data_IF_198869042142
#
_entry.id   IF_198869042142
#
_cell.length_a   1.000
_cell.length_b   1.000
_cell.length_c   1.000
_cell.angle_alpha   90.00
_cell.angle_beta   90.00
_cell.angle_gamma   90.00
#
_symmetry.space_group_name_H-M   'P 1'
#
loop_
_entity.id
_entity.type
_entity.pdbx_description
1 polymer ?
#
# COMPACT_ATOMS: atom_id res chain seq x y z
N UNK A 1 10.37 36.56 29.34
CA UNK A 1 9.07 36.96 28.63
C UNK A 1 8.85 35.22 28.40
N UNK A 2 7.69 35.11 28.85
CA UNK A 2 7.08 33.56 28.71
C UNK A 2 6.89 33.46 27.32
N UNK A 3 7.01 32.70 26.79
CA UNK A 3 6.67 31.90 25.31
C UNK A 3 5.43 31.22 25.44
N UNK A 4 4.65 31.91 25.06
CA UNK A 4 3.06 31.36 24.71
C UNK A 4 3.35 29.57 24.05
N UNK A 5 2.88 28.95 24.61
CA UNK A 5 2.24 27.58 24.28
C UNK A 5 0.91 28.01 23.27
N UNK A 6 1.17 28.56 22.16
CA UNK A 6 -0.54 28.54 21.24
C UNK A 6 -0.82 26.63 20.78
N UNK A 7 -2.20 26.50 21.50
CA UNK A 7 -2.53 25.75 21.63
C UNK A 7 -3.12 25.29 20.15
N UNK A 8 -3.02 23.99 19.74
CA UNK A 8 -3.25 23.53 18.58
C UNK A 8 -5.21 23.36 19.15
N UNK A 9 -5.61 23.83 18.04
CA UNK A 9 -7.11 23.89 17.64
C UNK A 9 -7.77 22.55 17.73
N UNK A 10 -8.79 22.04 18.53
CA UNK A 10 -9.40 20.44 18.47
C UNK A 10 -9.46 20.57 17.03
N UNK A 11 -9.49 19.61 16.13
CA UNK A 11 -10.26 18.73 15.53
C UNK A 11 -11.42 18.27 15.79
N UNK A 12 -12.57 18.67 14.88
CA UNK A 12 -13.54 18.10 14.99
C UNK A 12 -13.87 16.78 15.39
N UNK A 13 -14.27 16.10 16.63
CA UNK A 13 -14.29 14.59 16.74
C UNK A 13 -15.88 14.15 16.08
N UNK A 14 -15.51 13.35 14.96
CA UNK A 14 -17.21 13.15 14.41
C UNK A 14 -17.51 12.09 15.60
N UNK A 15 -19.27 13.05 15.64
CA UNK A 15 -20.07 13.01 16.95
C UNK A 15 -20.49 11.15 16.61
N UNK A 16 -20.27 10.42 17.94
CA UNK A 16 -20.97 9.55 18.09
C UNK A 16 -22.42 8.91 17.86
N UNK A 17 -23.19 8.29 17.51
CA UNK A 17 -24.52 8.75 17.23
C UNK A 17 -25.07 7.69 18.72
N UNK A 18 -26.38 8.71 18.62
CA UNK A 18 -27.06 8.26 20.30
C UNK A 18 -27.91 6.46 20.19
N UNK A 19 -28.06 5.75 20.81
CA UNK A 19 -28.29 4.65 20.82
C UNK A 19 -29.81 4.71 19.99
N UNK A 20 -30.41 5.11 20.51
CA UNK A 20 -31.57 5.17 19.56
C UNK A 20 -31.49 5.44 17.78
N UNK A 21 -30.37 5.84 17.55
CA UNK A 21 -30.21 6.29 16.13
C UNK A 21 -29.19 4.73 15.79
N UNK A 22 -28.73 4.37 16.85
CA UNK A 22 -28.02 2.99 16.20
C UNK A 22 -28.84 2.01 16.14
N UNK A 23 -29.85 1.86 16.94
CA UNK A 23 -31.18 0.82 16.84
C UNK A 23 -31.96 1.04 15.54
N UNK A 24 -32.31 2.33 15.43
CA UNK A 24 -32.93 2.24 14.29
C UNK A 24 -32.34 2.35 13.10
N UNK A 25 -31.19 2.30 12.90
CA UNK A 25 -29.95 1.91 11.53
C UNK A 25 -30.04 0.80 11.16
N UNK A 26 -30.31 0.48 9.30
CA UNK A 26 -30.34 -0.05 8.54
C UNK A 26 -29.18 -1.52 8.65
N UNK A 27 -28.31 -0.46 8.93
CA UNK A 27 -26.88 -1.84 9.56
C UNK A 27 -27.02 -2.61 10.74
N UNK A 28 -27.75 -2.01 11.68
CA UNK A 28 -27.65 -2.57 12.70
C UNK A 28 -28.68 -3.82 12.48
N UNK A 29 -30.25 -3.11 11.76
CA UNK A 29 -31.10 -4.03 11.40
C UNK A 29 -30.73 -5.21 11.11
N UNK A 30 -30.07 -5.30 10.09
CA UNK A 30 -29.14 -6.78 9.04
C UNK A 30 -28.16 -6.66 9.96
N UNK A 31 -27.42 -6.44 10.79
CA UNK A 31 -26.27 -7.16 11.64
C UNK A 31 -27.66 -7.97 12.51
N UNK A 32 -28.58 -7.55 13.26
CA UNK A 32 -29.50 -8.56 14.14
C UNK A 32 -30.10 -9.82 13.48
N UNK A 33 -30.23 -9.55 12.11
CA UNK A 33 -30.87 -10.49 11.66
C UNK A 33 -29.95 -10.97 11.09
N UNK A 34 -28.52 -11.02 10.96
CA UNK A 34 -27.51 -12.35 9.65
C UNK A 34 -26.39 -12.43 11.00
N UNK A 35 -26.00 -11.69 12.03
CA UNK A 35 -24.23 -11.81 11.83
C UNK A 35 -24.00 -11.35 13.59
N UNK A 36 -24.94 -10.46 14.28
CA UNK A 36 -25.12 -9.80 15.42
C UNK A 36 -24.57 -11.21 16.23
N UNK A 37 -23.53 -10.73 17.82
CA UNK A 37 -23.96 -11.91 18.50
C UNK A 37 -24.99 -12.04 19.32
N UNK A 38 -25.36 -10.86 19.62
CA UNK A 38 -26.62 -10.57 20.37
C UNK A 38 -27.86 -11.98 19.63
N UNK A 39 -28.13 -11.54 18.99
CA UNK A 39 -29.38 -12.00 18.53
C UNK A 39 -29.06 -13.79 17.51
N UNK A 40 -27.62 -14.28 18.11
CA UNK A 40 -27.32 -15.66 17.50
C UNK A 40 -28.39 -16.64 17.00
N UNK A 41 -29.24 -16.85 18.00
CA UNK A 41 -30.01 -18.02 18.23
C UNK A 41 -31.24 -17.45 16.66
N UNK A 42 -31.44 -17.00 16.62
CA UNK A 42 -32.44 -16.39 15.29
C UNK A 42 -32.01 -15.49 13.84
N UNK A 43 -30.61 -16.38 13.74
CA UNK A 43 -30.23 -15.54 12.23
C UNK A 43 -30.38 -16.11 11.09
N UNK A 44 -30.54 -15.21 10.25
CA UNK A 44 -31.09 -15.90 8.68
C UNK A 44 -30.01 -16.17 8.52
N UNK A 45 -30.07 -17.85 6.99
CA UNK A 45 -29.06 -18.13 6.52
C UNK A 45 -28.03 -17.39 5.83
N UNK A 46 -27.09 -17.38 5.84
CA UNK A 46 -26.20 -16.64 5.08
C UNK A 46 -26.36 -16.08 3.46
N UNK A 47 -26.43 -14.88 2.85
CA UNK A 47 -26.95 -14.61 1.84
C UNK A 47 -25.69 -13.37 1.31
N UNK A 48 -25.25 -14.24 0.16
CA UNK A 48 -24.39 -12.94 -0.50
C UNK A 48 -25.12 -11.74 -1.06
N UNK A 49 -26.23 -11.76 -1.23
CA UNK A 49 -26.66 -10.70 -1.97
C UNK A 49 -26.70 -9.34 -0.90
N UNK A 50 -27.03 -10.00 0.56
CA UNK A 50 -26.62 -8.62 1.96
C UNK A 50 -25.04 -8.17 2.10
N UNK A 51 -24.18 -9.15 1.36
CA UNK A 51 -23.00 -8.38 0.94
C UNK A 51 -22.79 -7.47 -0.12
N UNK A 52 -23.51 -7.70 -0.96
CA UNK A 52 -23.59 -6.85 -2.43
C UNK A 52 -24.49 -5.46 -2.25
N UNK A 53 -25.52 -5.53 -1.18
CA UNK A 53 -26.67 -4.65 -0.82
C UNK A 53 -25.83 -3.50 0.11
N UNK A 54 -25.09 -4.16 1.27
CA UNK A 54 -24.15 -3.54 2.07
C UNK A 54 -23.40 -2.49 1.28
N UNK A 55 -22.73 -2.94 0.48
CA UNK A 55 -21.43 -2.69 -0.51
C UNK A 55 -21.90 -1.22 -0.93
N UNK A 56 -23.16 -1.84 -2.02
CA UNK A 56 -23.56 -0.75 -2.99
C UNK A 56 -24.33 0.53 -2.19
N UNK A 57 -24.64 0.15 -1.42
CA UNK A 57 -25.72 1.09 -0.56
C UNK A 57 -25.08 1.90 0.30
N UNK A 58 -24.10 1.25 1.17
CA UNK A 58 -23.68 1.74 2.43
C UNK A 58 -21.78 2.60 2.33
N UNK A 59 -20.90 1.34 0.90
CA UNK A 59 -19.98 1.84 1.11
C UNK A 59 -19.81 2.96 -0.12
N UNK A 60 -19.84 1.55 -1.19
CA UNK A 60 -19.94 2.96 -2.67
C UNK A 60 -21.20 4.40 -2.38
N UNK A 61 -22.26 3.61 -1.68
CA UNK A 61 -23.54 5.06 -2.39
C UNK A 61 -22.97 5.63 -0.90
N UNK A 62 -22.42 5.75 0.08
CA UNK A 62 -21.84 6.92 0.50
C UNK A 62 -20.64 7.22 0.72
N UNK A 63 -19.78 6.99 -0.47
CA UNK A 63 -18.84 7.07 -0.54
C UNK A 63 -17.97 7.61 0.32
N UNK A 64 -17.82 5.73 0.88
CA UNK A 64 -16.81 5.45 1.88
C UNK A 64 -16.87 5.99 3.43
N UNK A 65 -18.22 6.64 3.52
CA UNK A 65 -18.27 7.38 4.55
C UNK A 65 -18.28 6.93 5.86
N UNK A 66 -16.83 7.24 6.81
CA UNK A 66 -16.73 6.80 7.84
C UNK A 66 -17.52 5.96 8.87
N UNK A 67 -18.62 7.23 9.21
CA UNK A 67 -19.65 6.85 9.93
C UNK A 67 -20.23 5.02 9.71
N UNK A 68 -20.07 5.32 8.41
CA UNK A 68 -21.24 3.57 7.65
C UNK A 68 -20.24 2.36 8.13
N UNK A 69 -18.82 2.50 7.69
CA UNK A 69 -17.89 1.73 8.22
C UNK A 69 -17.58 1.72 9.47
N UNK A 70 -17.44 2.64 10.56
CA UNK A 70 -17.44 2.01 11.76
C UNK A 70 -18.33 1.52 12.07
N UNK A 71 -19.81 1.37 12.20
CA UNK A 71 -21.14 0.94 12.47
C UNK A 71 -20.81 -0.75 11.71
N UNK A 72 -20.43 -0.95 10.90
CA UNK A 72 -19.99 -2.44 10.16
C UNK A 72 -19.32 -3.03 10.89
N UNK A 73 -17.87 -2.21 11.50
CA UNK A 73 -17.21 -2.66 12.26
C UNK A 73 -17.44 -3.55 13.43
N UNK A 74 -18.20 -1.96 14.53
CA UNK A 74 -18.69 -1.85 15.68
C UNK A 74 -19.79 -3.61 15.36
N UNK A 75 -20.59 -3.76 14.20
CA UNK A 75 -21.47 -4.91 14.34
C UNK A 75 -20.77 -6.21 14.32
N UNK A 76 -19.31 -6.53 13.99
CA UNK A 76 -18.87 -7.36 13.55
C UNK A 76 -18.68 -7.90 12.30
N UNK A 77 -19.10 -7.59 11.49
CA UNK A 77 -19.55 -7.69 10.34
C UNK A 77 -18.07 -8.56 9.72
N UNK A 78 -17.08 -8.62 9.76
CA UNK A 78 -16.00 -8.97 9.48
C UNK A 78 -15.53 -10.81 10.03
N UNK A 79 -16.14 -10.72 11.38
CA UNK A 79 -15.82 -11.60 12.06
C UNK A 79 -16.76 -12.26 11.55
N UNK A 80 -18.05 -12.16 11.40
CA UNK A 80 -19.13 -13.23 11.82
C UNK A 80 -20.21 -13.28 10.68
N UNK A 81 -20.04 -11.97 9.39
CA UNK A 81 -20.61 -12.27 8.28
C UNK A 81 -19.57 -12.89 7.00
N UNK A 82 -18.45 -11.78 6.76
CA UNK A 82 -17.28 -11.61 5.90
C UNK A 82 -16.60 -12.59 5.57
N UNK A 83 -15.63 -12.97 6.75
CA UNK A 83 -14.48 -13.72 6.34
C UNK A 83 -14.87 -15.23 6.58
N UNK A 84 -15.84 -15.65 7.46
CA UNK A 84 -16.61 -17.49 8.05
C UNK A 84 -17.06 -17.82 6.26
N UNK A 85 -17.75 -16.70 5.56
CA UNK A 85 -18.63 -17.12 4.26
C UNK A 85 -17.71 -16.52 2.90
N UNK A 86 -16.69 -15.99 3.08
CA UNK A 86 -15.69 -15.74 2.08
C UNK A 86 -15.31 -17.18 1.50
N UNK A 87 -14.86 -17.29 0.03
CA UNK A 87 -14.92 -18.50 -0.89
C UNK A 87 -14.37 -18.24 -2.03
N UNK A 88 -12.78 -17.99 -2.71
CA UNK A 88 -12.35 -17.10 -3.84
C UNK A 88 -12.78 -17.15 -4.89
N UNK A 89 -13.47 -18.69 -5.04
CA UNK A 89 -13.91 -18.43 -6.35
C UNK A 89 -15.23 -18.30 -6.35
N UNK A 90 -16.07 -18.08 -5.38
CA UNK A 90 -17.33 -17.74 -5.73
C UNK A 90 -17.59 -16.01 -5.21
N UNK A 91 -16.51 -15.77 -3.96
CA UNK A 91 -16.57 -14.53 -3.71
C UNK A 91 -16.70 -13.26 -4.54
N UNK A 92 -17.42 -12.40 -4.70
CA UNK A 92 -17.70 -11.22 -5.39
C UNK A 92 -16.81 -10.11 -5.40
N UNK A 93 -16.65 -8.88 -6.10
CA UNK A 93 -15.92 -7.83 -6.06
C UNK A 93 -16.00 -7.28 -4.57
N UNK A 94 -17.96 -7.03 -4.42
CA UNK A 94 -17.97 -7.03 -3.03
C UNK A 94 -17.80 -7.39 -1.91
N UNK A 95 -17.41 -8.49 -1.76
CA UNK A 95 -17.49 -9.50 -1.05
C UNK A 95 -15.89 -9.24 -0.76
N UNK A 96 -14.98 -9.20 -1.93
CA UNK A 96 -13.50 -8.69 -1.50
C UNK A 96 -13.41 -7.48 -0.72
N UNK A 97 -13.90 -6.28 -1.51
CA UNK A 97 -13.51 -5.13 -1.25
C UNK A 97 -14.50 -4.59 0.20
N UNK A 98 -15.23 -4.93 0.64
CA UNK A 98 -15.73 -5.08 2.05
C UNK A 98 -15.36 -5.87 3.22
N UNK A 99 -14.13 -6.68 2.76
CA UNK A 99 -12.99 -7.09 3.79
C UNK A 99 -12.24 -6.33 3.80
N UNK A 100 -12.00 -5.91 2.56
CA UNK A 100 -10.40 -4.80 2.73
C UNK A 100 -10.74 -3.62 3.35
N UNK A 101 -12.41 -2.96 3.68
CA UNK A 101 -12.92 -1.94 3.68
C UNK A 101 -12.45 -2.35 5.68
N UNK A 102 -13.08 -3.46 6.28
CA UNK A 102 -13.24 -3.82 7.47
C UNK A 102 -11.66 -3.60 8.09
N UNK A 103 -11.11 -4.64 7.19
CA UNK A 103 -9.40 -4.52 7.50
C UNK A 103 -8.75 -3.22 8.16
N UNK A 104 -8.86 -2.19 7.08
CA UNK A 104 -8.38 -0.69 6.93
C UNK A 104 -9.05 -0.03 7.91
N UNK A 105 -10.39 -0.35 8.64
CA UNK A 105 -10.98 0.20 9.39
C UNK A 105 -10.43 -0.09 10.73
N UNK A 106 -10.24 -1.28 10.78
CA UNK A 106 -9.57 -2.27 12.62
C UNK A 106 -7.95 -1.26 12.64
N UNK A 107 -6.79 -1.45 11.63
CA UNK A 107 -6.07 -0.50 11.45
C UNK A 107 -6.17 1.14 12.11
N UNK A 108 -7.30 1.98 11.90
CA UNK A 108 -7.69 2.96 11.70
C UNK A 108 -7.74 3.06 13.57
N UNK A 109 -8.88 2.16 13.35
CA UNK A 109 -9.49 1.88 15.12
C UNK A 109 -8.50 1.60 15.88
N UNK A 110 -7.82 1.05 15.39
CA UNK A 110 -6.23 0.86 16.70
C UNK A 110 -6.19 -0.67 16.89
N UNK A 111 -7.43 -1.41 16.73
CA UNK A 111 -7.38 -2.91 16.92
C UNK A 111 -7.33 -3.75 16.09
N UNK A 112 -6.92 -5.51 16.91
CA UNK A 112 -6.42 -6.23 16.09
C UNK A 112 -7.07 -6.88 14.96
N UNK A 113 -6.63 -6.61 13.63
CA UNK A 113 -7.05 -6.54 12.37
C UNK A 113 -6.94 -8.32 12.10
N UNK A 114 -6.07 -9.36 12.31
CA UNK A 114 -6.03 -9.98 11.43
C UNK A 114 -6.51 -11.33 12.38
N UNK A 115 -7.20 -11.58 13.20
CA UNK A 115 -7.49 -12.31 14.02
C UNK A 115 -8.49 -13.26 13.54
N UNK A 116 -9.69 -12.03 12.69
CA UNK A 116 -10.27 -13.17 11.78
C UNK A 116 -9.97 -14.28 10.90
N UNK A 117 -8.66 -14.00 10.08
CA UNK A 117 -8.05 -14.92 9.29
C UNK A 117 -7.19 -15.69 10.02
N UNK A 118 -6.43 -15.69 10.91
CA UNK A 118 -5.84 -16.50 11.68
C UNK A 118 -7.25 -17.61 11.98
N UNK A 119 -8.08 -17.99 12.49
CA UNK A 119 -9.33 -18.67 12.74
C UNK A 119 -9.59 -19.23 11.33
N UNK A 120 -9.29 -18.93 10.61
CA UNK A 120 -9.75 -19.54 9.42
C UNK A 120 -8.89 -19.24 8.26
N UNK A 121 -7.39 -19.79 8.03
CA UNK A 121 -6.28 -18.86 7.27
C UNK A 121 -6.63 -19.71 5.61
N UNK A 122 -7.43 -20.60 5.82
CA UNK A 122 -7.31 -21.51 3.99
C UNK A 122 -7.08 -20.55 2.79
N UNK A 123 -8.24 -19.58 3.02
CA UNK A 123 -8.65 -18.67 1.96
C UNK A 123 -7.47 -17.69 1.59
N UNK A 124 -7.15 -16.95 2.69
CA UNK A 124 -6.45 -15.70 2.58
C UNK A 124 -4.96 -15.63 1.41
N UNK A 125 -4.63 -17.12 0.90
CA UNK A 125 -3.57 -16.61 -0.10
C UNK A 125 -4.38 -16.54 -1.35
N UNK A 126 -5.39 -17.09 -1.23
CA UNK A 126 -6.09 -17.03 -2.78
C UNK A 126 -6.68 -15.55 -2.81
N UNK A 127 -7.34 -15.08 -1.66
CA UNK A 127 -7.85 -13.50 -1.15
C UNK A 127 -6.99 -12.62 -1.43
N UNK A 128 -5.47 -13.30 -0.87
CA UNK A 128 -4.69 -12.40 -1.11
C UNK A 128 -4.14 -11.91 -2.79
N UNK A 129 -4.30 -12.58 -3.29
CA UNK A 129 -3.98 -12.88 -5.04
C UNK A 129 -5.33 -12.19 -5.83
N UNK A 130 -6.33 -12.43 -5.11
CA UNK A 130 -7.15 -11.26 -5.48
C UNK A 130 -7.01 -9.95 -5.62
N UNK A 131 -6.54 -9.47 -4.06
CA UNK A 131 -6.34 -8.17 -4.19
C UNK A 131 -5.39 -7.58 -4.62
N UNK A 132 -4.04 -8.41 -5.16
CA UNK A 132 -3.02 -8.15 -5.88
C UNK A 132 -3.84 -7.65 -7.36
N UNK A 133 -3.98 -8.57 -8.25
CA UNK A 133 -4.37 -8.58 -9.05
C UNK A 133 -5.39 -7.06 -9.31
N UNK A 134 -6.28 -6.91 -8.31
CA UNK A 134 -7.51 -5.86 -8.92
C UNK A 134 -6.98 -4.90 -8.40
N UNK A 135 -5.81 -4.47 -7.62
CA UNK A 135 -4.83 -3.11 -7.22
C UNK A 135 -4.17 -3.08 -8.61
N UNK A 136 -3.90 -3.76 -9.53
CA UNK A 136 -2.67 -3.43 -11.08
C UNK A 136 -4.22 -3.46 -12.17
N UNK A 137 -5.04 -3.28 -11.80
CA UNK A 137 -6.25 -3.01 -13.24
C UNK A 137 -6.30 -1.72 -13.79
N UNK A 138 -5.77 -1.45 -14.72
CA UNK A 138 -5.93 -0.15 -15.16
C UNK A 138 -6.99 0.47 -15.29
N UNK A 139 -7.90 0.13 -16.03
CA UNK A 139 -9.43 0.38 -15.71
C UNK A 139 -10.18 0.54 -14.66
N UNK A 140 -9.14 0.95 -13.50
CA UNK A 140 -10.18 0.87 -12.42
C UNK A 140 -10.84 2.43 -12.35
N UNK A 141 -12.04 2.42 -12.04
CA UNK A 141 -12.71 3.52 -12.13
C UNK A 141 -13.30 4.27 -10.80
N UNK A 142 -12.86 3.91 -9.85
CA UNK A 142 -13.13 4.30 -8.73
C UNK A 142 -11.37 4.33 -8.06
N UNK A 143 -11.33 5.44 -7.41
CA UNK A 143 -9.78 5.78 -6.93
C UNK A 143 -10.26 5.99 -5.84
N UNK A 144 -11.02 5.35 -4.96
CA UNK A 144 -11.85 5.38 -3.28
C UNK A 144 -10.82 3.86 -3.16
N UNK A 145 -12.08 2.89 -4.05
CA UNK A 145 -11.43 1.55 -4.11
C UNK A 145 -9.97 1.44 -4.25
N UNK A 146 -8.89 2.17 -5.25
CA UNK A 146 -7.90 1.91 -5.22
C UNK A 146 -7.10 1.74 -4.48
N UNK A 147 -7.60 3.27 -3.29
CA UNK A 147 -6.65 3.67 -2.47
C UNK A 147 -6.74 2.86 -1.26
N UNK A 148 -8.55 1.94 -1.02
CA UNK A 148 -8.44 1.58 0.12
C UNK A 148 -7.67 -0.49 -0.25
N UNK A 149 -7.61 -0.29 -1.91
CA UNK A 149 -6.48 -1.73 -1.87
C UNK A 149 -5.33 -1.50 -1.34
N UNK A 150 -4.70 -0.02 -1.56
CA UNK A 150 -3.47 -0.02 -1.57
C UNK A 150 -2.51 0.37 0.07
N UNK A 151 -3.80 0.59 1.01
CA UNK A 151 -3.86 0.83 2.41
C UNK A 151 -3.84 -0.47 3.20
N UNK A 152 -4.75 -1.58 2.36
CA UNK A 152 -4.45 -2.99 2.71
C UNK A 152 -3.45 -4.03 2.77
N UNK A 153 -2.76 -3.24 1.78
CA UNK A 153 -1.31 -4.02 1.02
C UNK A 153 -0.49 -3.37 2.02
N UNK A 154 -0.88 -1.95 2.38
CA UNK A 154 0.74 -1.38 3.26
C UNK A 154 0.25 -1.84 4.60
N UNK A 155 -0.72 -2.50 5.12
CA UNK A 155 -1.03 -3.14 6.63
C UNK A 155 -0.34 -4.73 6.02
N UNK A 156 -0.48 -5.19 4.84
CA UNK A 156 0.02 -6.52 4.75
C UNK A 156 1.65 -6.42 5.17
N UNK A 157 2.35 -5.18 4.12
CA UNK A 157 3.56 -4.93 3.83
C UNK A 157 4.30 -4.96 5.40
N UNK A 158 3.09 -3.93 6.45
CA UNK A 158 3.68 -3.77 7.73
C UNK A 158 3.75 -4.51 8.76
N UNK A 159 2.45 -5.60 8.46
CA UNK A 159 3.12 -6.69 9.26
C UNK A 159 3.28 -8.16 9.10
N UNK A 160 4.62 -8.00 8.45
CA UNK A 160 5.39 -8.85 8.40
C UNK A 160 5.93 -9.92 9.38
N UNK A 161 5.42 -9.32 11.02
CA UNK A 161 5.63 -10.44 11.85
C UNK A 161 4.53 -11.12 11.97
N UNK A 162 3.49 -11.06 11.43
CA UNK A 162 2.47 -11.93 11.08
C UNK A 162 2.78 -12.98 10.44
N UNK A 163 2.97 -14.19 10.32
CA UNK A 163 3.12 -15.58 9.70
C UNK A 163 2.40 -15.71 8.38
N UNK A 164 0.96 -15.32 8.72
CA UNK A 164 -0.22 -15.36 7.77
C UNK A 164 0.39 -14.19 6.56
N UNK A 165 0.93 -13.04 6.72
CA UNK A 165 1.15 -11.80 5.75
C UNK A 165 2.67 -12.10 5.17
N UNK A 166 3.56 -12.65 6.18
CA UNK A 166 4.69 -12.99 6.12
C UNK A 166 4.72 -13.75 4.82
N UNK A 167 4.24 -14.83 4.98
CA UNK A 167 4.20 -15.81 3.80
C UNK A 167 3.83 -15.44 2.43
N UNK A 168 2.48 -14.35 2.52
CA UNK A 168 2.20 -13.47 0.93
C UNK A 168 3.47 -12.62 0.63
N UNK A 169 3.82 -11.66 1.77
CA UNK A 169 4.52 -10.63 1.11
C UNK A 169 6.22 -10.93 0.62
N UNK A 170 6.73 -11.96 1.33
CA UNK A 170 8.14 -11.98 1.28
C UNK A 170 8.41 -12.47 -0.38
N UNK A 171 7.21 -13.49 -1.32
CA UNK A 171 7.21 -13.94 -2.36
C UNK A 171 7.87 -12.67 -3.04
N UNK A 172 6.77 -11.56 -2.93
CA UNK A 172 7.17 -10.06 -3.87
C UNK A 172 8.21 -9.45 -3.30
N UNK A 173 9.17 -9.62 -2.95
CA UNK A 173 10.24 -9.00 -2.85
C UNK A 173 11.67 -9.49 -2.52
N UNK A 174 11.98 -10.59 -2.67
CA UNK A 174 12.20 -11.74 -3.33
C UNK A 174 13.56 -11.60 -4.66
N UNK A 175 14.58 -11.57 -4.69
CA UNK A 175 15.88 -12.00 -5.29
C UNK A 175 15.15 -12.06 -6.74
N UNK A 176 13.89 -13.18 -7.14
CA UNK A 176 13.12 -13.83 -8.12
C UNK A 176 12.59 -11.80 -8.60
N UNK A 177 11.93 -11.26 -7.41
CA UNK A 177 11.54 -10.23 -8.47
C UNK A 177 12.70 -9.30 -9.68
N UNK A 178 13.95 -9.66 -9.50
CA UNK A 178 14.72 -9.02 -10.71
C UNK A 178 14.48 -9.31 -12.37
N UNK A 179 13.54 -10.39 -12.51
CA UNK A 179 13.26 -10.56 -13.39
C UNK A 179 12.41 -9.43 -14.05
N UNK A 180 11.63 -8.50 -13.48
CA UNK A 180 11.51 -6.83 -13.70
C UNK A 180 12.26 -5.99 -14.30
N UNK A 181 13.66 -6.23 -14.37
CA UNK A 181 14.82 -5.67 -14.58
C UNK A 181 15.27 -5.85 -15.79
N UNK A 182 15.58 -4.69 -16.47
CA UNK A 182 16.41 -4.99 -17.43
C UNK A 182 17.39 -6.08 -17.83
N UNK A 183 17.79 -6.85 -18.38
CA UNK A 183 18.89 -7.79 -18.60
C UNK A 183 20.53 -7.28 -18.24
N UNK A 184 20.57 -5.87 -19.00
CA UNK A 184 22.08 -5.35 -18.91
C UNK A 184 22.11 -5.09 -17.58
N UNK A 185 20.85 -4.45 -16.77
CA UNK A 185 20.92 -3.84 -15.38
C UNK A 185 21.10 -5.02 -14.35
N UNK A 186 20.44 -6.21 -14.87
CA UNK A 186 20.51 -6.97 -13.72
C UNK A 186 21.69 -7.70 -13.78
N UNK A 187 22.35 -7.85 -14.75
CA UNK A 187 23.85 -8.41 -15.26
C UNK A 187 24.85 -7.79 -14.63
N UNK A 188 24.73 -6.48 -14.41
CA UNK A 188 25.73 -5.78 -13.54
C UNK A 188 25.55 -5.83 -12.07
N UNK A 189 24.16 -6.09 -11.75
CA UNK A 189 23.98 -6.55 -10.03
C UNK A 189 24.64 -7.66 -9.59
N UNK A 190 24.58 -8.74 -10.89
CA UNK A 190 25.31 -9.51 -10.91
C UNK A 190 26.87 -9.67 -10.62
N UNK A 191 27.48 -8.67 -11.62
CA UNK A 191 29.00 -8.39 -11.20
C UNK A 191 29.39 -8.28 -10.12
N UNK A 192 28.55 -7.08 -9.88
CA UNK A 192 29.12 -6.37 -8.45
C UNK A 192 28.74 -7.58 -7.07
N UNK A 193 28.00 -8.11 -7.23
CA UNK A 193 27.76 -9.29 -5.66
C UNK A 193 27.71 -10.32 -6.83
N UNK A 194 28.42 -11.39 -7.28
CA UNK A 194 28.24 -12.68 -8.01
C UNK A 194 27.88 -14.11 -7.31
N UNK A 195 27.75 -13.93 -6.06
CA UNK A 195 26.63 -15.28 -5.39
C UNK A 195 25.35 -15.13 -5.76
N UNK A 196 24.79 -13.74 -6.13
CA UNK A 196 23.30 -13.19 -6.64
C UNK A 196 22.81 -14.37 -7.83
N UNK A 197 24.37 -14.25 -8.50
CA UNK A 197 23.87 -14.97 -10.03
C UNK A 197 23.91 -16.95 -9.46
N UNK A 198 24.47 -17.24 -8.84
CA UNK A 198 24.59 -18.54 -7.96
C UNK A 198 23.08 -18.58 -7.98
N UNK A 199 22.15 -18.01 -6.89
CA UNK A 199 20.92 -17.74 -6.14
C UNK A 199 19.65 -17.67 -7.06
N UNK A 200 20.19 -16.81 -8.26
CA UNK A 200 18.90 -16.70 -9.08
C UNK A 200 19.18 -18.00 -9.87
N UNK A 201 19.94 -18.63 -10.34
CA UNK A 201 20.41 -19.83 -11.18
C UNK A 201 19.48 -20.93 -10.38
N UNK A 202 19.65 -20.86 -8.80
CA UNK A 202 18.68 -21.67 -8.15
C UNK A 202 17.23 -21.62 -7.93
N UNK A 203 17.27 -20.49 -8.18
CA UNK A 203 15.51 -20.24 -8.39
C UNK A 203 15.07 -20.72 -9.64
N UNK A 204 15.45 -19.90 -10.42
CA UNK A 204 15.00 -20.29 -11.86
C UNK A 204 14.96 -22.14 -12.11
N UNK A 205 15.89 -22.90 -11.56
CA UNK A 205 16.30 -24.54 -11.10
C UNK A 205 14.64 -25.04 -10.59
N UNK A 206 14.41 -24.27 -9.37
CA UNK A 206 13.07 -24.63 -8.69
C UNK A 206 11.95 -24.08 -9.30
N UNK A 207 11.90 -23.78 -10.19
CA UNK A 207 10.76 -22.95 -10.98
C UNK A 207 10.04 -24.18 -11.74
N UNK A 208 8.77 -24.68 -11.36
CA UNK A 208 7.82 -25.47 -12.01
C UNK A 208 7.16 -24.81 -13.47
N UNK A 209 7.52 -25.31 -14.40
CA UNK A 209 6.86 -25.21 -15.72
C UNK A 209 5.33 -24.81 -15.42
N UNK A 210 4.58 -25.56 -14.49
CA UNK A 210 2.72 -25.43 -14.45
C UNK A 210 2.72 -24.32 -13.35
N UNK A 211 3.64 -23.77 -13.14
CA UNK A 211 3.76 -22.39 -12.17
C UNK A 211 3.94 -21.37 -12.67
N UNK A 212 4.63 -21.35 -13.68
CA UNK A 212 5.55 -20.68 -14.23
C UNK A 212 4.72 -18.95 -14.70
N UNK A 213 3.69 -18.60 -14.89
CA UNK A 213 2.93 -17.42 -15.24
C UNK A 213 2.51 -17.23 -13.94
N UNK A 214 1.76 -18.10 -12.92
CA UNK A 214 1.87 -17.27 -11.49
C UNK A 214 3.12 -16.81 -11.52
N UNK A 215 4.40 -17.31 -10.93
CA UNK A 215 5.36 -17.07 -10.75
C UNK A 215 6.12 -16.09 -11.26
N UNK A 216 5.70 -15.79 -13.05
CA UNK A 216 6.15 -14.57 -13.16
C UNK A 216 5.10 -13.27 -12.92
N UNK A 217 3.95 -13.60 -12.95
CA UNK A 217 2.86 -12.61 -12.35
C UNK A 217 3.33 -12.06 -11.35
N UNK A 218 3.49 -12.73 -10.24
CA UNK A 218 3.88 -12.22 -8.55
C UNK A 218 5.44 -11.60 -8.20
N UNK A 219 5.88 -12.15 -9.73
CA UNK A 219 7.52 -11.26 -9.57
C UNK A 219 7.87 -10.05 -10.01
N UNK A 220 6.69 -9.70 -11.23
CA UNK A 220 6.17 -8.29 -11.28
C UNK A 220 5.19 -7.51 -10.87
N UNK A 221 4.81 -8.27 -10.12
CA UNK A 221 4.00 -7.49 -8.87
C UNK A 221 4.03 -6.05 -8.77
N UNK A 222 5.09 -5.64 -7.95
CA UNK A 222 5.70 -4.30 -7.57
C UNK A 222 6.05 -3.35 -8.64
N UNK A 223 6.71 -3.79 -9.51
CA UNK A 223 7.00 -3.05 -10.71
C UNK A 223 5.62 -2.38 -11.74
N UNK A 224 4.79 -3.25 -12.03
CA UNK A 224 2.88 -3.67 -12.53
C UNK A 224 2.79 -2.16 -11.70
N UNK A 225 2.53 -2.45 -10.37
CA UNK A 225 2.14 -1.24 -9.31
C UNK A 225 2.75 0.21 -9.59
N UNK A 226 3.93 -0.21 -9.65
CA UNK A 226 4.56 1.21 -10.35
C UNK A 226 4.39 1.89 -11.39
N UNK A 227 4.20 1.03 -12.54
CA UNK A 227 3.71 1.61 -13.51
C UNK A 227 2.50 2.11 -13.52
N UNK A 228 1.79 1.51 -13.01
CA UNK A 228 0.14 1.97 -13.04
C UNK A 228 0.05 3.34 -12.12
N UNK A 229 0.97 3.44 -10.81
CA UNK A 229 0.72 4.48 -10.12
C UNK A 229 1.82 5.92 -10.94
N UNK A 230 2.74 5.52 -11.97
CA UNK A 230 3.35 6.43 -12.80
C UNK A 230 2.40 6.53 -13.19
N UNK A 231 1.27 6.02 -14.54
CA UNK A 231 0.06 7.04 -15.20
C UNK A 231 -0.91 6.90 -14.35
N UNK A 232 -1.08 7.03 -13.48
CA UNK A 232 -1.78 7.79 -12.32
C UNK A 232 -1.67 9.25 -12.09
N UNK A 233 -0.03 9.47 -11.72
CA UNK A 233 0.59 10.34 -11.21
C UNK A 233 0.73 10.99 -12.27
N UNK A 234 0.61 10.74 -13.78
CA UNK A 234 1.56 11.76 -15.11
C UNK A 234 -0.11 12.02 -15.74
N UNK A 235 -1.11 11.74 -14.86
CA UNK A 235 -2.38 12.32 -15.69
C UNK A 235 -3.47 13.42 -14.98
N UNK A 236 -2.66 13.12 -13.62
CA UNK A 236 -3.03 14.51 -12.88
C UNK A 236 -2.64 16.22 -13.38
N UNK A 237 -3.47 16.59 -13.97
CA UNK A 237 -3.28 18.56 -14.54
C UNK A 237 -2.67 18.86 -13.48
N UNK A 238 -1.42 19.98 -14.34
CA UNK A 238 -1.11 20.77 -13.27
C UNK A 238 -1.90 21.67 -12.66
N UNK A 239 -2.57 22.79 -13.88
CA UNK A 239 -3.14 24.07 -13.28
C UNK A 239 -5.00 23.51 -13.47
N UNK A 240 -5.68 22.64 -13.22
CA UNK A 240 -7.05 21.84 -13.88
C UNK A 240 -7.59 21.23 -11.92
N UNK A 241 -8.81 21.70 -11.85
CA UNK A 241 -8.94 20.92 -10.96
C UNK A 241 -8.73 19.46 -11.19
N UNK A 242 -8.43 18.76 -9.85
CA UNK A 242 -7.79 17.49 -9.17
C UNK A 242 -8.41 16.90 -8.34
N UNK A 243 -8.68 15.44 -8.67
CA UNK A 243 -9.13 14.93 -8.17
C UNK A 243 -8.62 14.26 -6.69
N UNK A 244 -9.21 14.75 -5.53
CA UNK A 244 -8.53 14.73 -4.61
C UNK A 244 -8.82 13.17 -4.05
N UNK A 245 -9.11 12.37 -4.74
CA UNK A 245 -8.89 10.75 -4.46
C UNK A 245 -7.58 10.09 -5.04
N UNK A 246 -7.29 10.72 -6.16
CA UNK A 246 -6.05 10.42 -7.05
C UNK A 246 -4.88 10.76 -6.07
N UNK A 247 -4.85 11.98 -5.70
CA UNK A 247 -4.21 12.67 -5.01
C UNK A 247 -3.79 11.79 -3.54
N UNK A 248 -4.85 11.40 -2.98
CA UNK A 248 -4.43 10.07 -2.08
C UNK A 248 -4.13 8.66 -2.29
N UNK A 249 -4.22 8.41 -3.62
CA UNK A 249 -4.01 7.55 -4.02
C UNK A 249 -1.86 7.81 -4.23
N UNK A 250 -1.94 8.65 -4.81
CA UNK A 250 -0.73 8.95 -5.10
C UNK A 250 0.39 9.17 -3.59
N UNK A 251 -0.16 9.41 -2.62
CA UNK A 251 0.43 9.15 -1.20
C UNK A 251 0.12 8.34 -0.29
N UNK A 252 -0.58 7.48 -0.66
CA UNK A 252 -0.58 6.11 0.05
C UNK A 252 0.46 5.12 -0.71
N UNK A 253 0.53 5.50 -1.91
CA UNK A 253 1.21 4.79 -2.91
C UNK A 253 3.04 4.82 -2.45
N UNK A 254 3.70 6.15 -2.16
CA UNK A 254 4.46 6.85 -1.58
C UNK A 254 4.68 5.87 -0.21
N UNK A 255 3.66 6.10 0.41
CA UNK A 255 3.91 5.10 1.99
C UNK A 255 4.21 3.73 2.07
N UNK A 256 3.58 3.14 0.78
CA UNK A 256 4.14 1.40 0.70
C UNK A 256 5.64 1.89 0.25
N UNK A 257 6.16 2.50 -0.75
CA UNK A 257 7.57 2.52 -0.97
C UNK A 257 8.48 2.91 -0.16
N UNK A 258 7.67 3.83 1.05
CA UNK A 258 8.86 4.04 1.71
C UNK A 258 8.57 2.92 2.62
N UNK A 259 7.96 2.67 3.09
CA UNK A 259 7.59 1.51 4.00
C UNK A 259 8.59 0.12 4.00
N UNK A 260 8.42 -0.01 2.60
CA UNK A 260 9.25 -1.06 1.74
C UNK A 260 10.70 -0.67 1.75
N UNK A 261 11.03 0.26 1.57
CA UNK A 261 12.88 0.83 1.69
C UNK A 261 12.88 0.99 2.82
N UNK A 262 12.25 0.73 4.03
CA UNK A 262 12.41 1.41 5.40
C UNK A 262 13.28 -0.28 6.12
N UNK A 263 12.60 -1.26 5.43
CA UNK A 263 12.97 -2.53 6.60
C UNK A 263 14.19 -3.00 5.26
N UNK A 264 15.61 -3.49 5.42
CA UNK A 264 16.47 -4.25 4.74
C UNK A 264 15.44 -5.63 4.66
N UNK A 265 14.93 -5.99 4.86
CA UNK A 265 14.65 -7.39 4.07
C UNK A 265 13.51 -7.31 3.06
N UNK A 266 13.19 -6.31 2.54
CA UNK A 266 11.69 -5.64 1.76
C UNK A 266 12.77 -4.96 1.06
N UNK A 267 13.85 -4.07 1.40
CA UNK A 267 14.69 -2.93 0.58
C UNK A 267 15.70 -4.26 -0.56
N UNK A 268 16.35 -4.73 -0.03
CA UNK A 268 17.50 -5.40 -0.53
C UNK A 268 17.33 -5.74 -1.96
N UNK A 269 16.37 -6.30 -2.13
CA UNK A 269 16.25 -6.54 -3.97
C UNK A 269 14.97 -5.83 -4.69
N UNK A 270 14.16 -4.64 -3.84
CA UNK A 270 13.49 -3.74 -4.51
C UNK A 270 14.05 -2.56 -4.82
N UNK A 271 14.79 -2.15 -4.07
CA UNK A 271 16.02 -0.69 -4.35
C UNK A 271 16.58 -0.87 -6.04
N UNK A 272 17.03 -1.79 -5.92
CA UNK A 272 17.24 -1.97 -7.78
C UNK A 272 16.38 -1.50 -8.70
N UNK A 273 15.31 -2.49 -8.61
CA UNK A 273 13.58 -2.28 -9.03
C UNK A 273 13.31 -1.03 -9.37
N UNK A 274 12.91 -0.21 -8.38
CA UNK A 274 12.44 1.14 -8.13
C UNK A 274 13.70 1.97 -8.63
N UNK A 275 14.59 1.89 -8.86
CA UNK A 275 15.12 2.81 -9.12
C UNK A 275 15.76 2.77 -11.00
N UNK A 276 15.77 1.43 -11.27
CA UNK A 276 15.13 1.21 -13.12
C UNK A 276 14.03 1.47 -13.30
N UNK A 277 12.72 1.84 -12.46
CA UNK A 277 11.22 2.17 -12.68
C UNK A 277 11.76 4.12 -13.22
N UNK A 278 13.25 4.76 -12.44
CA UNK A 278 12.81 5.96 -12.21
C UNK A 278 12.08 6.85 -11.44
N UNK A 279 11.46 6.47 -10.42
CA UNK A 279 10.49 6.30 -9.41
C UNK A 279 10.59 7.60 -8.90
N UNK A 280 11.44 8.00 -8.65
CA UNK A 280 11.47 9.11 -7.49
C UNK A 280 11.89 10.34 -8.31
N UNK A 281 12.66 10.41 -9.65
CA UNK A 281 12.83 11.22 -10.65
C UNK A 281 11.21 11.76 -11.14
N UNK A 282 10.57 10.63 -11.52
CA UNK A 282 9.33 10.76 -11.84
C UNK A 282 8.43 11.52 -11.03
N UNK A 283 8.35 11.23 -9.57
CA UNK A 283 7.84 12.31 -8.77
C UNK A 283 8.08 13.59 -8.79
N UNK A 284 9.44 13.73 -8.81
CA UNK A 284 9.52 15.12 -8.50
C UNK A 284 9.21 16.01 -10.48
N UNK A 285 9.38 15.42 -11.30
CA UNK A 285 8.86 15.83 -12.54
C UNK A 285 7.58 16.18 -12.63
N UNK A 286 6.57 15.15 -11.73
CA UNK A 286 5.34 15.16 -12.08
C UNK A 286 4.73 16.73 -11.62
N UNK A 287 2.97 16.84 -12.37
CA UNK A 287 2.60 18.40 -12.17
C UNK A 287 2.21 18.48 -11.02
N UNK A 288 1.41 17.14 -10.23
CA UNK A 288 1.78 16.97 -8.41
C UNK A 288 2.41 17.85 -7.44
N UNK A 289 3.97 17.74 -8.04
CA UNK A 289 4.73 18.09 -7.52
C UNK A 289 4.98 19.57 -7.37
N UNK A 290 3.83 20.33 -8.22
CA UNK A 290 4.12 22.29 -8.57
C UNK A 290 2.48 22.37 -8.08
N UNK A 291 1.84 21.47 -7.21
CA UNK A 291 0.57 22.03 -6.86
C UNK A 291 0.90 22.09 -5.34
N UNK A 292 -0.19 22.58 -4.87
CA UNK A 292 -0.49 22.78 -3.30
C UNK A 292 -1.09 21.82 -2.77
N UNK A 293 -1.98 21.12 -3.24
CA UNK A 293 -2.33 19.67 -2.90
C UNK A 293 -1.50 18.87 -2.49
N UNK A 294 -0.62 18.90 -3.27
CA UNK A 294 0.62 17.86 -3.51
C UNK A 294 2.02 18.06 -2.58
N UNK A 295 1.30 19.01 -1.72
CA UNK A 295 2.49 19.20 -0.54
C UNK A 295 3.28 17.95 0.30
N UNK A 296 1.80 17.15 0.72
CA UNK A 296 2.38 15.71 1.67
C UNK A 296 2.86 15.22 0.42
N UNK A 297 2.67 14.42 -0.87
CA UNK A 297 3.16 13.85 -1.58
C UNK A 297 4.55 14.33 -2.09
N UNK A 298 4.78 15.60 -1.98
CA UNK A 298 6.08 16.28 -2.50
C UNK A 298 7.33 15.81 -1.54
N UNK A 299 6.66 16.17 0.33
CA UNK A 299 7.04 15.48 1.22
C UNK A 299 7.66 14.21 1.23
N UNK A 300 6.81 13.44 0.83
CA UNK A 300 7.20 11.64 0.70
C UNK A 300 8.09 11.67 -0.57
N UNK A 301 8.29 12.22 -1.87
CA UNK A 301 9.19 12.01 -2.70
C UNK A 301 10.28 12.41 -2.37
N UNK A 302 10.51 13.57 -1.38
CA UNK A 302 12.06 14.53 -1.37
C UNK A 302 12.11 15.73 -1.92
N UNK A 303 12.03 16.38 -1.40
CA UNK A 303 12.18 17.95 -1.97
C UNK A 303 13.27 18.16 -3.09
N UNK A 304 13.20 18.46 -4.38
CA UNK A 304 14.85 18.92 -5.07
C UNK A 304 15.24 20.28 -3.79
N UNK A 305 16.31 19.65 -4.52
CA UNK A 305 17.11 20.74 -3.35
C UNK A 305 17.01 22.79 -4.02
N UNK A 306 16.23 23.08 -2.90
CA UNK A 306 16.21 24.35 -3.72
C UNK A 306 17.39 25.48 -3.85
N UNK A 307 17.85 26.24 -4.79
CA UNK A 307 18.70 27.41 -4.77
C UNK A 307 19.94 27.11 -5.01
N UNK A 308 20.84 26.16 -5.72
CA UNK A 308 21.90 25.88 -5.91
C UNK A 308 22.09 25.70 -7.26
N UNK A 309 22.89 26.86 -8.31
CA UNK A 309 22.60 26.94 -9.81
C UNK A 309 23.22 25.24 -9.71
N UNK A 310 22.46 24.72 -10.92
CA UNK A 310 23.42 23.25 -11.42
C UNK A 310 25.15 23.32 -11.72
N UNK A 311 25.49 22.63 -10.33
CA UNK A 311 26.97 22.59 -10.61
C UNK A 311 26.97 21.44 -11.70
N UNK A 312 27.71 22.33 -12.66
CA UNK A 312 28.03 21.34 -14.19
C UNK A 312 28.84 19.93 -13.57
N UNK A 313 28.68 18.98 -13.94
CA UNK A 313 29.37 17.82 -13.95
C UNK A 313 30.45 18.09 -13.84
N UNK A 314 31.44 18.13 -12.54
CA UNK A 314 32.73 18.23 -12.60
C UNK A 314 33.38 16.91 -12.96
N UNK A 315 33.28 16.28 -14.31
CA UNK A 315 33.66 15.03 -14.72
C UNK A 315 35.35 14.85 -14.52
N UNK A 316 36.00 16.09 -13.72
CA UNK A 316 37.59 16.12 -13.78
C UNK A 316 37.63 15.09 -12.11
N UNK A 317 36.54 15.00 -11.29
CA UNK A 317 36.68 13.96 -10.46
C UNK A 317 36.38 12.33 -10.51
N UNK A 318 36.09 12.19 -11.61
CA UNK A 318 35.82 10.87 -11.91
C UNK A 318 36.91 9.98 -12.46
N UNK A 319 38.39 11.11 -12.83
CA UNK A 319 39.29 9.92 -13.40
C UNK A 319 40.52 9.49 -12.77
N UNK A 320 40.08 9.84 -11.19
CA UNK A 320 41.20 9.34 -10.31
C UNK A 320 40.43 8.48 -9.15
N UNK A 321 40.05 7.38 -9.29
CA UNK A 321 40.04 6.34 -8.29
C UNK A 321 39.63 4.95 -8.72
N UNK A 322 40.53 4.59 -9.67
CA UNK A 322 40.66 2.69 -10.62
C UNK A 322 41.62 2.55 -8.66
N UNK A 323 40.55 1.65 -8.03
CA UNK A 323 41.14 0.75 -7.60
C UNK A 323 39.56 0.02 -6.25
N UNK A 324 39.74 -0.93 -6.33
CA UNK A 324 38.63 -1.52 -5.52
C UNK A 324 37.63 -1.48 -4.71
N UNK A 325 38.07 -0.72 -3.70
CA UNK A 325 37.33 0.41 -2.39
C UNK A 325 36.03 1.52 -3.60
N UNK A 326 36.22 2.19 -4.35
CA UNK A 326 35.69 3.27 -5.12
C UNK A 326 34.15 2.95 -5.73
N UNK A 327 34.11 1.56 -5.86
CA UNK A 327 32.48 0.49 -6.10
C UNK A 327 31.74 0.65 -4.65
N UNK A 328 32.64 0.40 -3.39
CA UNK A 328 31.89 0.24 -2.21
C UNK A 328 31.30 1.81 -2.14
N UNK A 329 32.22 2.98 -2.21
CA UNK A 329 31.89 4.21 -2.11
C UNK A 329 30.56 4.77 -3.01
N UNK A 330 30.85 4.29 -4.40
CA UNK A 330 30.11 4.26 -5.43
C UNK A 330 28.55 4.03 -4.79
N UNK A 331 28.46 2.98 -4.55
CA UNK A 331 27.13 2.21 -3.68
C UNK A 331 26.51 2.77 -2.90
N UNK A 332 27.52 3.06 -2.16
CA UNK A 332 27.44 4.29 -0.71
C UNK A 332 26.73 5.39 -1.27
N UNK A 333 27.11 6.06 -1.96
CA UNK A 333 26.85 7.71 -2.58
C UNK A 333 25.38 7.43 -3.15
N UNK A 334 24.97 6.50 -3.87
CA UNK A 334 24.09 6.31 -4.70
C UNK A 334 22.72 6.32 -3.96
N UNK A 335 23.36 5.03 -2.73
CA UNK A 335 22.35 4.95 -1.36
C UNK A 335 21.80 5.95 -0.52
N UNK A 336 23.09 6.69 -0.62
CA UNK A 336 23.17 7.42 0.11
C UNK A 336 22.03 8.93 -0.72
N UNK A 337 22.43 9.18 -1.15
CA UNK A 337 21.42 10.03 -2.27
C UNK A 337 19.47 9.66 -2.14
N UNK A 338 19.80 8.54 -2.50
CA UNK A 338 18.14 7.60 -2.52
C UNK A 338 18.19 7.80 -0.91
N UNK A 339 18.99 7.66 -0.16
CA UNK A 339 18.56 7.90 1.70
C UNK A 339 18.58 9.43 1.71
N UNK A 340 18.96 10.08 1.53
CA UNK A 340 18.71 11.67 1.67
C UNK A 340 17.32 11.77 1.22
N UNK A 341 17.12 11.93 0.21
CA UNK A 341 15.72 12.26 -0.45
C UNK A 341 14.51 10.97 0.68
N UNK A 342 14.34 9.95 0.68
CA UNK A 342 13.46 9.18 1.25
C UNK A 342 13.46 8.84 2.68
N UNK A 343 14.34 8.86 3.35
CA UNK A 343 14.62 8.65 4.59
C UNK A 343 15.03 9.30 5.55
N UNK A 344 14.84 10.59 5.89
CA UNK A 344 15.60 11.00 7.13
C UNK A 344 14.40 12.23 7.55
N UNK A 345 13.32 12.55 6.64
CA UNK A 345 12.45 13.60 6.89
C UNK A 345 10.97 12.96 6.79
N UNK A 346 10.98 11.96 5.74
CA UNK A 346 9.82 11.00 5.44
C UNK A 346 9.38 10.26 6.48
N UNK A 347 10.47 9.51 7.49
CA UNK A 347 10.02 8.62 8.90
C UNK A 347 9.32 9.76 9.90
N UNK A 348 10.05 10.81 9.97
CA UNK A 348 9.51 11.20 11.22
C UNK A 348 7.93 12.11 10.43
N UNK A 349 7.81 12.16 9.82
CA UNK A 349 6.78 12.95 9.04
C UNK A 349 5.86 11.95 8.95
N UNK A 350 6.23 10.29 8.82
CA UNK A 350 5.30 9.22 8.67
C UNK A 350 4.99 8.79 10.02
N UNK A 351 5.73 9.12 11.01
CA UNK A 351 5.75 8.92 12.35
C UNK A 351 4.02 10.18 12.43
N UNK A 352 3.88 11.06 11.96
CA UNK A 352 2.98 11.85 12.50
C UNK A 352 1.83 11.68 12.04
N UNK A 353 2.23 11.68 10.69
CA UNK A 353 0.70 11.50 9.43
C UNK A 353 -0.46 10.15 9.71
N UNK A 354 0.79 9.03 9.85
CA UNK A 354 0.23 7.89 10.38
C UNK A 354 -0.68 7.49 11.78
N UNK A 355 0.04 8.54 12.07
CA UNK A 355 -0.71 8.76 13.64
C UNK A 355 -2.09 10.43 13.61
N UNK A 356 -1.78 11.41 12.66
CA UNK A 356 -2.44 12.27 12.38
C UNK A 356 -3.04 12.42 11.15
N UNK A 357 -3.35 11.75 10.27
CA UNK A 357 -4.19 11.71 8.80
C UNK A 357 -5.26 10.97 8.65
N UNK A 358 -5.42 10.41 9.63
CA UNK A 358 -6.61 8.82 9.70
C UNK A 358 -7.96 9.58 10.55
N UNK A 359 -8.19 10.67 10.80
CA UNK A 359 -9.11 11.63 11.57
C UNK A 359 -10.30 12.05 10.40
#
# INVERSE_FOLDING_TARGET
MKVDVQQNADKPKIPLPTLSQINADRITLLANQYWSPQTKENHLPYDAAIVESIYQAEILGSSFAVRRIMMLEFSQYLENYLWPHYETEKASHAHMMSIIVMINEKFRERVPAWQAFLKKPEHFPAFFEQVLRASVVDEAKNMREQTALLLFLNHCFGSMEVQLCRDQVKRLVSLSMWISLQEGRRNQEFKTVPKWRKYWRAIQKKDKPELMDKLLWERRYLQRLMIKFMRILESIPETEDVDPYAVRYCERFLELMIDLEALLPTRRFFNTVMDDCHLVVRCQLAPLARRSEGQLFLQFAGRPPSGKPQHKRDDSRMVALRNHDGIRERHAICCDDIRVLFTANARKLMFHIKYNIES
#
